data_IF_463232397557
#
_entry.id   IF_463232397557
#
_cell.length_a   1.000
_cell.length_b   1.000
_cell.length_c   1.000
_cell.angle_alpha   90.00
_cell.angle_beta   90.00
_cell.angle_gamma   90.00
#
_symmetry.space_group_name_H-M   'P 1'
#
loop_
_entity.id
_entity.type
_entity.pdbx_description
1 polymer ?
#
# COMPACT_ATOMS: atom_id res chain seq x y z
N UNK A 1 4.47 -6.35 -16.76
CA UNK A 1 4.92 -7.73 -16.26
C UNK A 1 3.41 -7.67 -15.83
N UNK A 2 2.86 -9.07 -15.20
CA UNK A 2 1.58 -9.33 -14.77
C UNK A 2 1.86 -11.11 -13.54
N UNK A 3 1.00 -10.25 -12.76
CA UNK A 3 0.97 -11.43 -11.45
C UNK A 3 -0.16 -12.34 -12.01
N UNK A 4 0.33 -13.47 -10.52
CA UNK A 4 -1.11 -14.70 -10.71
C UNK A 4 -2.26 -13.96 -10.68
N UNK A 5 -2.33 -12.91 -9.97
CA UNK A 5 -3.24 -12.23 -9.19
C UNK A 5 -4.34 -11.47 -10.12
N UNK A 6 -3.51 -11.29 -11.58
CA UNK A 6 -3.75 -10.41 -12.47
C UNK A 6 -3.44 -8.99 -12.36
N UNK A 7 -2.50 -8.82 -11.55
CA UNK A 7 -1.85 -7.29 -11.44
C UNK A 7 -1.13 -6.84 -12.62
N UNK A 8 -0.79 -5.73 -13.23
CA UNK A 8 -0.43 -5.57 -14.05
C UNK A 8 0.48 -4.45 -14.08
N UNK A 9 1.92 -4.29 -14.78
CA UNK A 9 2.71 -3.03 -15.18
C UNK A 9 3.75 -2.89 -13.80
N UNK A 10 4.27 -2.19 -13.85
CA UNK A 10 5.35 -1.81 -12.70
C UNK A 10 4.97 -1.59 -11.48
N UNK A 11 3.64 -1.46 -11.02
CA UNK A 11 3.32 -0.55 -9.86
C UNK A 11 2.10 -1.95 -9.50
N UNK A 12 2.05 -3.13 -10.19
CA UNK A 12 1.32 -4.27 -10.09
C UNK A 12 -0.24 -3.81 -9.90
N UNK A 13 -0.97 -2.93 -10.49
CA UNK A 13 -2.13 -2.71 -10.60
C UNK A 13 -3.02 -3.57 -11.19
N UNK A 14 -4.33 -4.21 -10.73
CA UNK A 14 -5.17 -4.66 -11.13
C UNK A 14 -5.70 -3.60 -11.34
N UNK A 15 -6.86 -4.18 -12.86
CA UNK A 15 -7.76 -3.33 -13.42
C UNK A 15 -9.04 -2.48 -12.96
N UNK A 16 -9.56 -3.24 -12.18
CA UNK A 16 -10.55 -2.60 -11.30
C UNK A 16 -9.99 -1.57 -10.50
N UNK A 17 -9.06 -1.76 -9.84
CA UNK A 17 -8.41 -0.44 -9.04
C UNK A 17 -8.31 0.31 -9.79
N UNK A 18 -6.96 0.61 -11.38
CA UNK A 18 -7.11 1.39 -11.80
C UNK A 18 -8.25 2.28 -12.58
N UNK A 19 -8.90 1.39 -12.88
CA UNK A 19 -10.43 2.32 -13.33
C UNK A 19 -11.15 2.91 -12.35
N UNK A 20 -11.43 2.56 -10.86
CA UNK A 20 -11.86 3.27 -9.97
C UNK A 20 -11.21 4.41 -9.60
N UNK A 21 -9.65 4.21 -9.71
CA UNK A 21 -9.27 5.44 -9.74
C UNK A 21 -8.64 6.35 -10.24
N UNK A 22 -8.79 6.19 -11.85
CA UNK A 22 -9.11 7.04 -12.65
C UNK A 22 -10.55 7.79 -12.47
N UNK A 23 -11.49 6.73 -11.98
CA UNK A 23 -13.05 7.67 -12.68
C UNK A 23 -12.73 8.66 -11.55
N UNK A 24 -12.77 8.20 -9.91
CA UNK A 24 -12.28 9.25 -9.09
C UNK A 24 -11.54 10.28 -9.42
N UNK A 25 -10.56 10.26 -9.72
CA UNK A 25 -9.49 11.38 -9.90
C UNK A 25 -9.25 12.18 -11.06
N UNK A 26 -10.91 11.35 -12.04
CA UNK A 26 -10.67 12.29 -13.45
C UNK A 26 -9.53 12.08 -14.42
N UNK A 27 -8.62 10.63 -14.17
CA UNK A 27 -7.80 10.33 -15.13
C UNK A 27 -7.95 9.73 -16.05
N UNK A 28 -7.24 9.66 -17.37
CA UNK A 28 -7.44 8.76 -18.70
C UNK A 28 -7.02 7.23 -18.27
N UNK A 29 -8.44 6.48 -18.44
CA UNK A 29 -7.85 5.23 -18.32
C UNK A 29 -8.62 4.27 -19.78
N UNK A 30 -8.20 4.04 -20.62
CA UNK A 30 -9.02 3.11 -21.89
C UNK A 30 -8.94 1.62 -21.78
N UNK A 31 -9.01 1.41 -20.93
CA UNK A 31 -8.43 -0.48 -20.76
C UNK A 31 -7.38 -1.29 -19.91
N UNK A 32 -7.12 -2.18 -19.75
CA UNK A 32 -6.32 -3.15 -19.22
C UNK A 32 -4.86 -2.63 -19.95
N UNK A 33 -4.44 -2.44 -21.57
CA UNK A 33 -3.72 -2.39 -21.99
C UNK A 33 -2.76 -0.99 -21.43
N UNK A 34 -3.48 0.01 -21.05
CA UNK A 34 -2.82 0.89 -20.90
C UNK A 34 -1.84 0.69 -19.69
N UNK A 35 -2.35 -0.24 -18.70
CA UNK A 35 -1.27 -0.60 -17.69
C UNK A 35 0.05 -1.62 -17.94
N UNK A 36 0.15 -1.69 -19.27
CA UNK A 36 1.35 -2.10 -19.96
C UNK A 36 2.24 -0.60 -20.14
N UNK A 37 1.48 0.20 -20.45
CA UNK A 37 2.87 1.73 -20.35
C UNK A 37 3.01 2.06 -19.30
N UNK A 38 4.24 2.33 -19.05
CA UNK A 38 5.08 2.47 -17.87
C UNK A 38 4.71 3.46 -17.45
N UNK A 39 4.38 5.06 -18.01
CA UNK A 39 3.64 6.38 -17.67
C UNK A 39 2.33 6.12 -16.77
N UNK A 40 1.28 5.53 -17.87
CA UNK A 40 0.24 5.26 -17.27
C UNK A 40 0.03 4.67 -16.51
N UNK A 41 0.82 3.60 -15.96
CA UNK A 41 1.13 2.37 -14.68
C UNK A 41 1.46 3.20 -13.97
N UNK A 42 2.28 4.25 -13.65
CA UNK A 42 2.94 4.78 -12.98
C UNK A 42 1.73 6.14 -12.00
N UNK A 43 1.38 6.77 -13.01
CA UNK A 43 0.52 7.67 -12.75
C UNK A 43 -0.66 7.15 -12.18
N UNK A 44 -1.40 5.80 -12.26
CA UNK A 44 -2.69 5.29 -11.75
C UNK A 44 -2.03 4.93 -10.27
N UNK A 45 -1.20 3.92 -10.45
CA UNK A 45 -0.49 3.94 -9.10
C UNK A 45 -0.08 4.72 -8.25
N UNK A 46 0.19 5.64 -8.64
CA UNK A 46 0.98 6.90 -7.51
C UNK A 46 -0.55 7.59 -6.97
N UNK A 47 -1.13 7.86 -7.91
CA UNK A 47 -3.03 8.09 -7.98
C UNK A 47 -3.55 7.24 -6.43
N UNK A 48 -3.45 6.52 -6.95
CA UNK A 48 -3.65 5.67 -6.05
C UNK A 48 -3.29 5.33 -4.72
N UNK A 49 -1.77 5.19 -4.37
CA UNK A 49 -1.24 5.34 -3.40
C UNK A 49 -1.68 6.66 -2.41
N UNK A 50 -1.95 8.22 -3.63
CA UNK A 50 -2.32 9.19 -2.73
C UNK A 50 -3.68 8.59 -1.87
N UNK A 51 -4.64 8.23 -2.63
CA UNK A 51 -5.86 7.86 -2.26
C UNK A 51 -5.53 7.08 -0.85
N UNK A 52 -5.07 6.22 -0.92
CA UNK A 52 -4.16 5.23 0.37
C UNK A 52 -4.05 6.34 1.72
N UNK A 53 -3.05 7.02 0.99
CA UNK A 53 -2.52 8.52 2.25
C UNK A 53 -3.58 8.82 2.77
N UNK A 54 -4.71 9.44 2.28
CA UNK A 54 -5.73 10.36 2.55
C UNK A 54 -6.72 9.27 3.54
N UNK A 55 -6.58 7.94 2.89
CA UNK A 55 -6.95 7.04 4.08
C UNK A 55 -6.59 6.69 5.59
N UNK A 56 -5.51 6.52 5.27
CA UNK A 56 -4.51 6.22 6.42
C UNK A 56 -2.90 7.29 6.21
N UNK A 57 -3.13 8.45 6.72
CA UNK A 57 -2.24 9.25 6.83
C UNK A 57 -1.03 8.98 7.39
N UNK A 58 -0.13 8.88 7.08
CA UNK A 58 1.71 8.77 7.49
C UNK A 58 1.98 7.16 8.04
N UNK A 59 0.87 6.47 7.47
CA UNK A 59 0.79 4.94 7.80
C UNK A 59 1.31 4.02 6.70
N UNK A 60 2.60 3.81 6.40
CA UNK A 60 2.82 2.97 5.60
C UNK A 60 1.93 1.51 5.91
N UNK A 61 2.27 1.06 7.07
CA UNK A 61 1.49 -0.56 7.17
C UNK A 61 0.18 -0.68 6.52
N UNK A 62 -0.44 0.64 7.36
CA UNK A 62 -2.25 0.11 6.44
C UNK A 62 -2.36 0.55 5.11
N UNK A 63 -1.09 1.41 4.38
CA UNK A 63 -1.11 2.00 3.06
C UNK A 63 -0.99 0.31 1.98
N UNK A 64 0.52 0.10 2.31
CA UNK A 64 1.20 -1.25 1.88
C UNK A 64 0.28 -2.41 2.28
N UNK A 65 -0.94 -2.44 3.26
CA UNK A 65 -1.82 -3.49 2.96
C UNK A 65 -3.10 -3.74 2.05
N UNK A 66 -3.63 -2.03 2.23
CA UNK A 66 -4.51 -1.66 1.70
C UNK A 66 -3.88 -1.83 -0.07
N UNK A 67 -2.82 -1.37 -0.27
CA UNK A 67 -2.27 -1.71 -1.76
C UNK A 67 -2.45 -2.84 -1.98
N UNK A 68 -1.71 -3.89 -1.44
CA UNK A 68 -1.28 -5.47 -1.56
C UNK A 68 -2.86 -6.13 -1.72
N UNK A 69 -3.62 -5.82 -0.42
CA UNK A 69 -4.50 -6.86 -0.71
C UNK A 69 -6.17 -5.91 -0.48
N UNK A 70 -6.18 -4.84 -0.44
CA UNK A 70 -7.53 -4.15 -1.08
C UNK A 70 -7.77 -3.12 0.28
N UNK A 71 -8.44 -2.04 0.56
CA UNK A 71 -8.56 -1.40 1.58
C UNK A 71 -9.88 -1.78 2.16
N UNK A 72 -10.71 -2.43 2.06
CA UNK A 72 -11.77 -3.20 2.60
C UNK A 72 -11.49 -4.71 3.15
N UNK A 73 -10.48 -5.09 3.18
CA UNK A 73 -10.06 -6.43 3.89
C UNK A 73 -9.08 -5.72 4.57
N UNK A 74 -8.61 -4.62 4.64
CA UNK A 74 -7.94 -3.65 5.71
C UNK A 74 -8.48 -3.34 6.68
N UNK A 75 -9.79 -2.76 6.59
CA UNK A 75 -11.15 -2.30 7.55
C UNK A 75 -11.42 -3.39 8.10
N UNK A 76 -12.19 -4.97 7.41
CA UNK A 76 -12.13 -5.91 7.95
C UNK A 76 -11.17 -6.37 9.56
N UNK A 77 -10.03 -6.32 8.82
CA UNK A 77 -8.63 -6.55 9.81
C UNK A 77 -8.55 -5.71 11.33
N UNK A 78 -9.28 -4.34 10.67
CA UNK A 78 -8.96 -3.46 11.90
C UNK A 78 -10.21 -3.31 12.70
N UNK A 79 -11.23 -3.70 12.26
CA UNK A 79 -12.02 -4.34 13.10
C UNK A 79 -12.33 -5.10 13.92
N UNK A 80 -11.90 -6.82 13.31
CA UNK A 80 -11.63 -7.66 14.24
C UNK A 80 -10.50 -7.30 15.55
N UNK A 81 -9.43 -6.62 14.70
CA UNK A 81 -8.67 -6.03 15.67
C UNK A 81 -8.89 -5.19 17.25
N UNK A 82 -9.97 -4.26 16.82
CA UNK A 82 -10.78 -3.76 17.74
C UNK A 82 -10.06 -2.25 18.39
N UNK A 83 -8.86 -2.16 17.82
CA UNK A 83 -8.26 -1.20 18.41
C UNK A 83 -7.35 -1.56 19.72
N UNK A 84 -6.99 -3.34 19.93
CA UNK A 84 -6.58 -3.58 21.04
C UNK A 84 -5.23 -4.17 20.42
N UNK A 85 -4.49 -3.84 19.10
CA UNK A 85 -3.23 -4.68 18.89
C UNK A 85 -2.27 -3.31 19.14
N UNK A 86 -0.99 -3.79 19.28
CA UNK A 86 -0.45 -2.91 18.81
C UNK A 86 0.74 -3.13 17.53
N UNK A 87 1.35 -2.21 17.01
CA UNK A 87 1.86 -2.21 15.25
C UNK A 87 2.50 -3.40 14.97
N UNK A 88 3.33 -4.61 15.84
CA UNK A 88 3.95 -5.59 15.48
C UNK A 88 3.17 -6.21 15.66
N UNK A 89 1.65 -6.08 16.57
CA UNK A 89 1.10 -7.72 17.28
C UNK A 89 -0.18 -7.46 15.69
N UNK A 90 -0.48 -6.21 15.15
CA UNK A 90 -1.08 -6.08 13.95
C UNK A 90 -0.66 -6.96 12.84
N UNK A 91 0.54 -5.96 12.43
CA UNK A 91 1.33 -7.06 11.62
C UNK A 91 1.35 -8.30 11.39
N UNK A 92 1.61 -9.09 12.44
CA UNK A 92 1.50 -10.53 13.07
C UNK A 92 0.30 -11.11 12.68
N UNK A 93 -1.06 -10.44 12.33
CA UNK A 93 -2.24 -10.83 12.28
C UNK A 93 -2.75 -10.88 11.03
N UNK A 94 -1.93 -10.24 10.16
CA UNK A 94 -2.53 -10.03 8.77
C UNK A 94 -2.64 -11.75 8.43
N UNK A 95 -3.72 -11.66 7.89
CA UNK A 95 -3.94 -13.30 7.40
C UNK A 95 -3.29 -13.76 6.14
N UNK A 96 -3.05 -13.10 5.27
CA UNK A 96 -2.64 -13.36 4.14
C UNK A 96 -1.15 -13.37 4.21
N UNK A 97 -0.35 -14.51 4.23
CA UNK A 97 1.42 -14.18 3.94
C UNK A 97 1.95 -13.46 3.02
N UNK A 98 1.14 -13.34 1.95
CA UNK A 98 2.18 -12.69 0.95
C UNK A 98 2.09 -11.10 1.03
N UNK A 99 0.81 -10.95 2.12
CA UNK A 99 0.49 -8.91 2.51
C UNK A 99 1.33 -8.58 3.67
N UNK A 100 1.38 -10.11 4.49
CA UNK A 100 2.16 -9.85 5.86
C UNK A 100 3.56 -9.42 5.11
N UNK A 101 4.57 -10.51 4.23
CA UNK A 101 5.78 -10.30 3.75
C UNK A 101 5.70 -9.01 3.01
N UNK A 102 5.22 -8.65 2.27
CA UNK A 102 4.73 -6.69 1.48
C UNK A 102 5.21 -6.39 2.56
N UNK A 103 4.04 -6.03 3.82
CA UNK A 103 4.36 -4.82 4.38
C UNK A 103 5.77 -4.97 5.25
N UNK A 104 6.51 -5.92 5.53
CA UNK A 104 7.63 -6.33 6.05
C UNK A 104 8.39 -5.83 5.44
N UNK A 105 8.77 -6.75 3.74
CA UNK A 105 9.71 -5.79 2.80
C UNK A 105 9.31 -4.18 2.46
N UNK A 106 8.12 -3.63 2.89
CA UNK A 106 7.86 -2.02 2.06
C UNK A 106 8.87 -1.24 3.54
N UNK A 107 8.63 -2.26 4.76
CA UNK A 107 9.31 -1.03 5.85
C UNK A 107 11.01 -1.39 5.44
N UNK A 108 11.62 -2.64 5.50
CA UNK A 108 12.60 -3.29 5.47
C UNK A 108 13.21 -1.82 3.97
N UNK A 109 12.63 -2.29 3.19
CA UNK A 109 13.42 -1.36 2.03
C UNK A 109 13.47 0.33 1.80
N UNK A 110 12.37 0.72 3.04
CA UNK A 110 12.54 2.21 3.31
C UNK A 110 13.44 2.47 4.03
N UNK A 111 13.55 1.37 5.21
CA UNK A 111 14.85 1.90 5.87
C UNK A 111 16.24 1.92 5.55
N UNK A 112 15.97 0.85 4.27
CA UNK A 112 17.20 1.01 3.19
C UNK A 112 17.60 2.71 2.51
N UNK A 113 16.90 2.44 1.95
CA UNK A 113 16.53 3.89 1.48
C UNK A 113 17.06 5.69 1.95
N UNK A 114 16.33 4.94 3.18
CA UNK A 114 16.77 6.61 3.89
C UNK A 114 18.10 6.38 4.47
N UNK A 115 18.57 5.34 4.94
CA UNK A 115 19.99 5.17 5.26
C UNK A 115 20.78 4.95 4.25
N UNK A 116 20.80 4.78 2.99
CA UNK A 116 21.51 5.45 1.67
C UNK A 116 21.38 6.66 1.42
N UNK A 117 20.68 7.23 1.54
CA UNK A 117 20.39 9.26 1.87
C UNK A 117 21.12 9.54 2.97
N UNK A 118 21.62 9.16 3.70
CA UNK A 118 22.91 9.82 4.69
C UNK A 118 21.81 10.67 5.74
N UNK A 119 20.50 10.17 5.76
CA UNK A 119 19.70 11.12 6.48
C UNK A 119 20.30 10.85 8.26
N UNK A 120 20.44 12.15 8.83
CA UNK A 120 21.19 12.47 10.02
C UNK A 120 20.26 11.45 11.26
N UNK A 121 19.16 11.84 11.09
CA UNK A 121 17.74 10.93 11.94
C UNK A 121 16.85 9.64 10.74
N UNK A 122 17.16 8.39 10.98
CA UNK A 122 16.19 7.88 10.75
C UNK A 122 14.91 7.56 11.30
N UNK A 123 14.13 7.87 10.61
CA UNK A 123 13.06 7.88 11.57
C UNK A 123 12.64 6.65 11.31
N UNK A 124 12.53 5.11 12.24
CA UNK A 124 11.99 4.05 11.73
C UNK A 124 10.87 3.95 11.76
N UNK A 125 9.87 4.62 12.48
CA UNK A 125 8.20 4.51 12.68
C UNK A 125 7.28 5.65 12.63
N UNK A 126 6.47 6.10 11.85
CA UNK A 126 6.15 7.32 12.34
C UNK A 126 4.92 7.42 13.48
N UNK A 127 4.40 8.32 14.48
CA UNK A 127 3.51 7.76 15.48
C UNK A 127 2.58 7.39 15.13
N UNK A 128 2.08 7.85 14.11
CA UNK A 128 0.68 7.52 13.28
C UNK A 128 1.01 5.99 12.84
N UNK A 129 1.82 5.15 13.03
CA UNK A 129 2.44 3.97 12.55
C UNK A 129 2.76 3.23 14.14
N UNK A 130 3.31 3.90 15.04
CA UNK A 130 3.83 3.03 16.46
C UNK A 130 3.14 3.23 17.46
N UNK A 131 2.67 4.64 17.78
CA UNK A 131 1.52 5.01 18.70
C UNK A 131 0.05 4.27 18.62
N UNK A 132 -0.50 4.22 17.27
CA UNK A 132 -1.01 3.89 17.28
C UNK A 132 -2.20 2.48 17.56
N UNK A 133 -2.92 2.49 17.77
CA UNK A 133 -3.71 0.95 18.27
C UNK A 133 -4.63 0.30 17.23
N UNK A 134 -4.56 -0.85 16.62
CA UNK A 134 -5.27 -1.59 15.83
C UNK A 134 -5.85 -1.84 16.20
#
# INVERSE_FOLDING_TARGET
AQSSANARGLMQLLPSTAQKTAENQQLPYNGELDLFKPLNNILLGTAHLNELNAKYPNNRILIASAYNAGASRVEKWLARANGKLAMDEFIASIPFFETRGYVQNVLTYDFYYQNLQDKEKLQTFSKEEYDRLY
#
